data_IF_819552252848
#
_entry.id   IF_819552252848
#
_cell.length_a   1.000
_cell.length_b   1.000
_cell.length_c   1.000
_cell.angle_alpha   90.00
_cell.angle_beta   90.00
_cell.angle_gamma   90.00
#
_symmetry.space_group_name_H-M   'P 1'
#
loop_
_entity.id
_entity.type
_entity.pdbx_description
1 polymer ?
#
# COMPACT_ATOMS: atom_id res chain seq x y z
N UNK A 1 19.28 -9.15 16.18
CA UNK A 1 18.96 -7.77 16.72
C UNK A 1 18.61 -7.95 18.45
N UNK A 2 17.33 -9.04 17.85
CA UNK A 2 16.11 -9.05 19.33
C UNK A 2 17.31 -9.60 20.51
N UNK A 3 18.11 -10.21 20.75
CA UNK A 3 19.28 -10.69 21.64
C UNK A 3 20.00 -9.62 22.32
N UNK A 4 19.78 -8.30 21.90
CA UNK A 4 20.51 -7.07 22.21
C UNK A 4 19.72 -6.28 22.93
N UNK A 5 18.33 -6.52 23.02
CA UNK A 5 17.53 -5.34 23.56
C UNK A 5 17.99 -5.53 25.22
N UNK A 6 17.82 -6.41 25.96
CA UNK A 6 17.93 -6.77 27.45
C UNK A 6 19.41 -5.61 27.80
N UNK A 7 20.97 -6.22 26.81
CA UNK A 7 21.77 -5.02 27.44
C UNK A 7 21.26 -3.51 27.12
N UNK A 8 20.78 -3.91 25.91
CA UNK A 8 20.33 -1.90 25.86
C UNK A 8 19.37 -1.11 27.15
N UNK A 9 18.39 -1.85 27.18
CA UNK A 9 17.63 -1.41 28.11
C UNK A 9 18.17 -1.41 29.70
N UNK A 10 19.38 -2.45 29.86
CA UNK A 10 20.48 -2.27 30.91
C UNK A 10 21.27 -0.66 30.70
N UNK A 11 21.33 -0.42 29.63
CA UNK A 11 22.30 1.31 28.93
C UNK A 11 21.57 2.67 29.22
N UNK A 12 20.06 2.18 28.96
CA UNK A 12 19.64 3.05 29.38
C UNK A 12 18.98 3.77 30.33
N UNK A 13 18.90 2.28 31.59
CA UNK A 13 18.68 2.37 33.11
C UNK A 13 19.86 2.86 33.89
N UNK A 14 21.40 3.21 33.52
CA UNK A 14 22.48 3.69 33.78
C UNK A 14 22.58 4.97 32.88
N UNK A 15 21.41 5.64 32.93
CA UNK A 15 21.22 7.07 32.21
C UNK A 15 22.33 7.46 30.76
N UNK A 16 22.24 6.39 30.18
CA UNK A 16 23.14 6.42 28.73
C UNK A 16 22.56 6.49 27.66
N UNK A 17 22.34 7.62 26.76
CA UNK A 17 21.29 7.76 25.30
C UNK A 17 21.77 6.62 24.42
N UNK A 18 20.86 6.02 23.54
CA UNK A 18 21.04 5.19 22.58
C UNK A 18 20.58 5.44 21.03
N UNK A 19 21.80 5.87 20.00
CA UNK A 19 21.02 6.50 18.73
C UNK A 19 20.88 5.13 17.83
N UNK A 20 19.91 4.59 16.98
CA UNK A 20 19.53 3.58 16.20
C UNK A 20 19.74 4.54 14.89
N UNK A 21 20.11 3.78 14.44
CA UNK A 21 20.85 3.91 12.77
C UNK A 21 20.42 2.40 11.71
N UNK A 22 19.98 3.10 10.63
CA UNK A 22 20.10 2.11 9.57
C UNK A 22 21.53 2.51 8.72
N UNK A 23 21.52 2.00 7.40
CA UNK A 23 22.16 1.94 6.32
C UNK A 23 21.88 2.81 5.70
N UNK A 24 20.69 3.15 5.06
CA UNK A 24 19.83 4.09 4.32
C UNK A 24 18.83 4.58 4.77
N UNK A 25 17.44 5.31 4.44
CA UNK A 25 16.50 6.12 4.83
C UNK A 25 16.28 6.30 6.57
N UNK A 26 15.12 6.23 6.89
CA UNK A 26 14.09 5.98 8.20
C UNK A 26 14.30 4.62 8.86
N UNK A 27 15.09 4.35 10.51
CA UNK A 27 15.07 3.68 10.79
C UNK A 27 13.75 2.56 10.85
N UNK A 28 13.44 1.25 11.03
CA UNK A 28 12.22 0.75 11.52
C UNK A 28 10.95 0.94 10.03
N UNK A 29 11.65 1.47 9.56
CA UNK A 29 10.53 1.75 7.57
C UNK A 29 11.14 0.39 7.02
N UNK A 30 10.48 -0.86 7.24
CA UNK A 30 11.07 -1.45 6.31
C UNK A 30 12.70 -2.30 6.66
N UNK A 31 12.93 -2.10 8.08
CA UNK A 31 13.97 -2.03 8.84
C UNK A 31 14.30 -2.45 10.70
N UNK A 32 14.84 -3.31 10.66
CA UNK A 32 14.80 -3.74 12.13
C UNK A 32 14.30 -2.73 13.06
N UNK A 33 14.07 -2.97 14.31
CA UNK A 33 13.86 -2.23 15.33
C UNK A 33 12.59 -1.83 16.10
N UNK A 34 11.80 -2.23 15.56
CA UNK A 34 10.23 -2.13 16.31
C UNK A 34 10.39 -2.95 17.57
N UNK A 35 11.18 -4.02 17.71
CA UNK A 35 10.82 -4.80 18.67
C UNK A 35 11.80 -3.62 19.95
N UNK A 36 12.54 -3.47 19.60
CA UNK A 36 13.37 -2.35 20.66
C UNK A 36 12.92 -1.23 20.70
N UNK A 37 12.06 -0.19 19.93
CA UNK A 37 11.42 0.73 20.63
C UNK A 37 10.59 0.37 20.99
N UNK A 38 9.28 -0.54 20.89
CA UNK A 38 8.27 -1.17 21.67
C UNK A 38 8.66 -1.09 22.70
N UNK A 39 9.66 -2.21 23.39
CA UNK A 39 10.63 -2.52 24.64
C UNK A 39 11.36 -1.03 25.55
N UNK A 40 11.77 -0.25 25.03
CA UNK A 40 11.92 1.22 25.25
C UNK A 40 10.66 1.90 25.56
N UNK A 41 9.98 2.11 25.29
CA UNK A 41 8.26 2.77 25.17
C UNK A 41 7.98 2.12 26.66
N UNK A 42 8.09 0.67 26.83
CA UNK A 42 7.54 -0.31 27.72
C UNK A 42 8.27 -0.42 28.96
N UNK A 43 9.09 0.24 28.97
CA UNK A 43 10.15 0.94 30.14
C UNK A 43 9.92 1.93 30.79
N UNK A 44 8.91 3.00 29.80
CA UNK A 44 9.16 4.43 30.15
C UNK A 44 10.63 5.03 29.76
N UNK A 45 11.09 4.86 28.45
CA UNK A 45 12.30 5.63 28.24
C UNK A 45 11.49 6.36 27.14
N UNK A 46 12.10 7.16 26.80
CA UNK A 46 11.35 8.40 25.42
C UNK A 46 12.63 7.83 24.78
N UNK A 47 11.76 7.87 23.56
CA UNK A 47 12.19 7.82 22.14
C UNK A 47 11.86 9.02 20.92
N UNK A 48 12.87 9.38 20.83
CA UNK A 48 12.86 10.85 19.85
C UNK A 48 13.10 10.29 17.92
N UNK A 49 12.43 10.63 17.68
CA UNK A 49 12.60 10.71 16.30
C UNK A 49 13.60 11.74 15.68
N UNK A 50 14.60 11.75 14.68
CA UNK A 50 14.98 12.53 14.25
C UNK A 50 14.30 12.36 12.96
N UNK A 51 13.99 13.70 12.16
CA UNK A 51 13.86 13.58 10.95
C UNK A 51 14.71 13.27 9.61
N UNK A 52 14.21 12.71 8.70
CA UNK A 52 15.46 12.18 7.90
C UNK A 52 14.71 11.65 6.40
N UNK A 53 15.66 11.32 5.88
CA UNK A 53 15.39 10.78 4.65
C UNK A 53 14.37 9.65 4.09
N UNK A 54 13.49 9.59 3.62
CA UNK A 54 12.75 8.38 3.22
C UNK A 54 12.48 8.28 1.67
N UNK A 55 12.80 7.07 1.30
CA UNK A 55 12.48 6.72 0.24
C UNK A 55 11.06 6.33 -0.54
N UNK A 56 10.63 6.16 0.27
CA UNK A 56 8.78 6.09 0.09
C UNK A 56 8.34 7.25 -0.04
N UNK A 57 8.52 8.46 0.87
CA UNK A 57 7.74 10.00 0.71
C UNK A 57 8.65 9.95 -0.86
N UNK A 58 9.85 10.76 -0.88
CA UNK A 58 10.41 10.62 -1.55
C UNK A 58 9.84 10.59 -2.84
N UNK A 59 9.80 9.60 -3.30
CA UNK A 59 9.48 8.42 -4.38
C UNK A 59 8.26 9.24 -4.38
N UNK A 60 6.91 9.58 -3.61
CA UNK A 60 5.64 9.25 -3.72
C UNK A 60 5.81 11.11 -3.85
N UNK A 61 6.71 12.04 -3.79
CA UNK A 61 6.57 13.43 -4.36
C UNK A 61 6.80 13.41 -5.57
N UNK A 62 7.85 12.56 -6.02
CA UNK A 62 7.71 12.96 -7.43
C UNK A 62 7.20 11.74 -8.37
N UNK A 63 6.08 11.32 -8.07
CA UNK A 63 5.58 10.61 -9.13
C UNK A 63 4.50 10.88 -9.78
N UNK A 64 4.46 12.47 -9.48
CA UNK A 64 3.27 12.89 -9.61
C UNK A 64 1.55 12.30 -9.17
N UNK A 65 1.34 11.84 -8.28
CA UNK A 65 0.43 11.09 -7.54
C UNK A 65 -0.52 11.88 -6.90
N UNK A 66 -1.67 11.47 -6.06
CA UNK A 66 -2.30 11.68 -5.01
C UNK A 66 -1.13 11.77 -3.76
N UNK A 67 -1.42 12.59 -2.79
CA UNK A 67 -0.22 12.86 -1.48
C UNK A 67 -0.95 12.49 -0.53
N UNK A 68 -2.26 13.26 -0.43
CA UNK A 68 -2.94 13.53 0.42
C UNK A 68 -3.23 12.50 1.59
N UNK A 69 -3.23 11.37 0.73
CA UNK A 69 -3.45 9.87 1.65
C UNK A 69 -2.88 8.76 0.54
N UNK A 70 -2.14 7.72 0.85
CA UNK A 70 -1.57 7.05 0.35
C UNK A 70 -1.09 5.96 1.53
N UNK A 71 -1.39 4.69 1.30
CA UNK A 71 -0.70 3.44 1.69
C UNK A 71 0.96 3.08 1.23
N UNK A 72 1.44 2.40 2.39
CA UNK A 72 2.80 1.97 2.40
C UNK A 72 2.76 0.46 2.61
N UNK A 73 3.33 -0.28 1.82
CA UNK A 73 2.98 -1.85 2.27
C UNK A 73 4.35 -2.58 2.52
N UNK A 74 5.63 -1.39 1.97
CA UNK A 74 6.82 -2.06 2.35
C UNK A 74 7.34 -3.06 1.42
N UNK A 75 7.74 -4.01 1.64
CA UNK A 75 7.99 -5.39 0.22
C UNK A 75 7.20 -6.46 0.34
N UNK A 76 6.61 -6.68 -0.62
CA UNK A 76 5.52 -7.73 -1.01
C UNK A 76 5.91 -9.11 -0.09
N UNK A 77 4.93 -9.68 -0.06
CA UNK A 77 5.52 -11.23 0.82
C UNK A 77 5.69 -11.92 0.25
N UNK A 78 6.38 -13.50 0.58
CA UNK A 78 6.79 -14.23 -0.58
C UNK A 78 5.37 -15.41 -0.46
N UNK A 79 5.06 -15.31 0.57
CA UNK A 79 3.98 -16.58 0.67
C UNK A 79 2.77 -16.47 -0.25
N UNK A 80 2.73 -17.09 -1.06
CA UNK A 80 1.60 -16.47 -2.29
C UNK A 80 0.48 -16.37 -2.14
N UNK A 81 -0.58 -16.89 -0.84
CA UNK A 81 -1.58 -16.55 -0.41
C UNK A 81 -1.56 -14.76 0.29
N UNK A 82 -0.40 -14.33 0.79
CA UNK A 82 -0.63 -13.17 1.67
C UNK A 82 0.09 -12.50 0.13
N UNK A 83 1.09 -12.81 -0.83
CA UNK A 83 1.35 -12.00 -2.18
C UNK A 83 0.22 -11.60 -2.88
N UNK A 84 -1.22 -12.59 -3.03
CA UNK A 84 -2.53 -12.56 -3.78
C UNK A 84 -3.06 -11.87 -3.36
N UNK A 85 -3.81 -11.62 -2.00
CA UNK A 85 -4.15 -10.87 -1.16
C UNK A 85 -3.97 -9.52 -1.02
N UNK A 86 -2.53 -9.43 -1.40
CA UNK A 86 -1.98 -7.80 -1.26
C UNK A 86 -2.06 -7.47 -2.43
N UNK A 87 -1.47 -8.30 -3.37
CA UNK A 87 -1.78 -7.72 -4.72
C UNK A 87 -3.32 -7.27 -5.40
N UNK A 88 -4.34 -7.62 -5.09
CA UNK A 88 -5.86 -7.74 -5.17
C UNK A 88 -5.92 -6.72 -4.11
N UNK A 89 -5.92 -6.28 -2.70
CA UNK A 89 -6.04 -5.09 -1.73
C UNK A 89 -5.35 -3.36 -2.84
N UNK A 90 -3.95 -3.91 -3.73
CA UNK A 90 -3.08 -2.63 -4.37
C UNK A 90 -4.32 -2.48 -5.72
N UNK A 91 -4.64 -3.74 -5.89
CA UNK A 91 -5.74 -2.97 -7.40
C UNK A 91 -6.96 -2.14 -6.90
N UNK A 92 -7.86 -2.79 -5.90
CA UNK A 92 -8.69 -2.25 -5.94
C UNK A 92 -8.56 -0.99 -4.97
N UNK A 93 -7.89 -0.71 -4.20
CA UNK A 93 -7.33 0.62 -3.13
C UNK A 93 -7.46 1.99 -4.34
N UNK A 94 -8.54 2.66 -3.59
CA UNK A 94 -8.35 4.11 -4.46
C UNK A 94 -7.52 5.27 -3.93
N UNK A 95 -6.56 4.70 -2.78
CA UNK A 95 -5.68 5.88 -2.32
C UNK A 95 -3.92 5.18 -3.31
N UNK A 96 -3.30 6.39 -3.08
CA UNK A 96 -1.90 5.57 -3.95
C UNK A 96 -1.21 4.75 -2.88
N UNK A 97 -0.57 3.93 -3.60
CA UNK A 97 0.13 2.70 -3.11
C UNK A 97 1.65 2.74 -3.52
N UNK A 98 2.36 2.10 -2.11
CA UNK A 98 3.89 2.30 -2.01
C UNK A 98 4.43 1.27 -2.15
N UNK A 99 5.11 0.55 -2.61
CA UNK A 99 6.03 -0.49 -2.38
C UNK A 99 7.38 -1.10 -2.67
N UNK A 100 8.32 -1.53 -1.96
CA UNK A 100 9.57 -1.75 -2.33
C UNK A 100 10.12 -2.62 -3.28
N UNK A 101 10.48 -2.79 -3.53
CA UNK A 101 10.87 -4.01 -4.61
C UNK A 101 12.74 -4.27 -4.73
N UNK A 102 13.34 -5.30 -4.63
CA UNK A 102 14.28 -6.33 -5.43
C UNK A 102 14.52 -6.05 -6.83
N UNK A 103 15.68 -6.18 -7.52
CA UNK A 103 15.94 -5.65 -8.70
C UNK A 103 15.54 -7.40 -9.12
N UNK A 104 15.66 -8.28 -8.42
CA UNK A 104 16.09 -9.60 -8.62
C UNK A 104 14.17 -10.21 -8.84
N UNK A 105 13.20 -9.56 -8.31
CA UNK A 105 12.00 -9.64 -8.25
C UNK A 105 10.88 -8.40 -8.98
N UNK A 106 11.73 -7.52 -9.37
CA UNK A 106 10.76 -6.75 -10.63
C UNK A 106 10.01 -7.03 -11.22
N UNK A 107 10.63 -7.63 -12.38
CA UNK A 107 10.22 -8.53 -13.64
C UNK A 107 8.54 -9.00 -13.08
N UNK A 108 8.80 -10.14 -11.79
CA UNK A 108 7.79 -10.90 -11.92
C UNK A 108 6.65 -9.97 -11.04
N UNK A 109 6.89 -9.38 -10.11
CA UNK A 109 6.16 -8.11 -9.55
C UNK A 109 5.28 -7.47 -10.78
N UNK A 110 6.05 -6.94 -11.11
CA UNK A 110 5.01 -6.21 -12.75
C UNK A 110 4.20 -6.82 -13.61
N UNK A 111 4.22 -8.21 -13.88
CA UNK A 111 3.63 -9.56 -14.27
C UNK A 111 2.42 -9.76 -13.79
N UNK A 112 3.06 -9.89 -11.86
CA UNK A 112 1.64 -10.15 -11.15
C UNK A 112 0.58 -8.98 -11.10
N UNK A 113 1.43 -8.14 -10.76
CA UNK A 113 0.66 -6.76 -10.64
C UNK A 113 -0.69 -6.22 -12.22
N UNK A 114 0.08 -6.99 -13.16
CA UNK A 114 -0.52 -7.20 -14.35
C UNK A 114 -2.29 -8.08 -14.23
N UNK A 115 -2.08 -8.82 -13.57
CA UNK A 115 -3.21 -9.82 -13.54
C UNK A 115 -4.28 -9.12 -12.42
N UNK A 116 -3.80 -8.54 -11.29
CA UNK A 116 -4.96 -7.96 -10.85
C UNK A 116 -5.34 -6.26 -10.93
N UNK A 117 -4.48 -5.36 -11.90
CA UNK A 117 -4.51 -4.10 -12.33
C UNK A 117 -5.03 -3.97 -13.71
N UNK A 118 -5.68 -3.31 -14.67
CA UNK A 118 -5.13 -2.98 -16.22
C UNK A 118 -3.71 -2.68 -16.27
N UNK A 119 -3.70 -3.03 -17.26
CA UNK A 119 -2.24 -2.37 -18.26
C UNK A 119 -1.85 -1.26 -18.21
N UNK A 120 -3.01 -0.19 -18.31
CA UNK A 120 -3.20 1.30 -18.24
C UNK A 120 -3.26 1.52 -16.97
N UNK A 121 -2.71 1.23 -15.78
CA UNK A 121 -2.91 1.67 -14.14
C UNK A 121 -1.46 2.61 -14.12
N UNK A 122 -1.45 3.66 -13.98
CA UNK A 122 0.07 4.79 -13.69
C UNK A 122 0.09 3.94 -12.49
N UNK A 123 1.84 3.85 -12.89
CA UNK A 123 2.88 3.41 -11.89
C UNK A 123 4.14 4.53 -12.28
N UNK A 124 4.39 4.89 -11.13
CA UNK A 124 6.38 4.88 -11.43
C UNK A 124 7.39 3.77 -10.47
N UNK A 125 7.95 4.22 -11.08
CA UNK A 125 9.52 2.96 -10.96
C UNK A 125 10.17 3.95 -10.45
N UNK A 126 10.85 4.05 -9.38
CA UNK A 126 12.07 5.29 -8.79
C UNK A 126 13.13 3.91 -8.55
N UNK A 127 13.87 4.16 -9.05
CA UNK A 127 15.32 3.34 -9.00
C UNK A 127 16.13 4.10 -8.07
N UNK A 128 16.97 3.69 -6.98
CA UNK A 128 18.15 3.95 -6.40
C UNK A 128 18.08 5.49 -5.90
N UNK A 129 16.83 5.89 -5.60
CA UNK A 129 16.57 7.60 -4.79
C UNK A 129 17.24 7.92 -3.81
N UNK A 130 17.66 9.03 -4.49
CA UNK A 130 18.97 9.85 -3.75
C UNK A 130 20.10 10.02 -3.77
N UNK A 131 20.05 8.57 -4.91
CA UNK A 131 21.47 7.66 -4.88
C UNK A 131 22.00 8.31 -6.24
N UNK A 132 23.32 8.38 -6.48
CA UNK A 132 24.12 8.60 -7.88
C UNK A 132 23.40 7.83 -9.08
N UNK A 133 22.69 6.95 -8.96
CA UNK A 133 21.82 6.56 -9.74
C UNK A 133 20.52 6.17 -10.10
N UNK A 134 20.32 7.57 -9.18
CA UNK A 134 18.76 7.52 -9.11
C UNK A 134 18.18 7.92 -11.08
N UNK A 135 17.17 7.19 -11.09
CA UNK A 135 16.06 7.22 -12.35
C UNK A 135 14.91 7.18 -11.96
N UNK A 136 14.18 7.36 -13.02
CA UNK A 136 12.77 7.36 -13.13
C UNK A 136 12.03 6.57 -14.02
N UNK A 137 10.81 5.40 -14.20
CA UNK A 137 10.27 4.71 -14.97
C UNK A 137 9.26 5.06 -15.07
N UNK A 138 8.64 4.69 -16.13
CA UNK A 138 7.14 4.24 -16.39
C UNK A 138 6.19 5.39 -16.51
N UNK A 139 5.45 5.36 -17.16
CA UNK A 139 3.64 5.94 -17.13
C UNK A 139 2.74 5.24 -16.81
N UNK A 140 2.97 4.08 -17.41
CA UNK A 140 1.80 3.05 -16.84
C UNK A 140 2.92 1.65 -16.80
N UNK A 141 2.12 0.23 -16.07
CA UNK A 141 2.32 -0.86 -16.05
C UNK A 141 2.78 -2.04 -17.30
N UNK A 142 2.40 -0.91 -18.79
CA UNK A 142 2.22 -1.84 -19.87
C UNK A 142 3.79 -1.18 -19.99
N UNK A 143 4.06 0.24 -19.77
CA UNK A 143 5.52 0.70 -20.23
C UNK A 143 6.50 0.18 -19.40
N UNK A 144 6.01 -0.29 -18.21
CA UNK A 144 7.24 -0.94 -17.48
C UNK A 144 7.69 -2.06 -17.67
N UNK A 145 6.61 -2.60 -17.90
CA UNK A 145 7.18 -4.28 -18.50
C UNK A 145 7.27 -4.64 -19.58
N UNK A 146 7.40 -3.44 -20.92
CA UNK A 146 7.75 -3.64 -22.13
C UNK A 146 9.44 -3.09 -21.21
N UNK A 147 9.54 -1.72 -21.17
CA UNK A 147 10.87 -1.10 -20.82
C UNK A 147 12.05 -2.64 -20.28
N UNK A 148 10.78 -3.14 -18.81
CA UNK A 148 12.02 -4.39 -18.10
C UNK A 148 12.32 -5.42 -18.91
N UNK A 149 11.39 -6.04 -20.02
CA UNK A 149 11.75 -6.99 -20.58
C UNK A 149 12.70 -6.91 -21.50
N UNK A 150 13.25 -5.82 -21.77
CA UNK A 150 14.65 -5.39 -22.79
C UNK A 150 15.78 -4.94 -22.51
N UNK A 151 15.87 -4.65 -20.68
CA UNK A 151 16.31 -4.06 -19.90
C UNK A 151 16.57 -4.97 -18.38
N UNK A 152 17.17 -5.49 -17.90
CA UNK A 152 17.57 -5.77 -16.88
C UNK A 152 17.42 -4.88 -15.83
N UNK A 153 17.02 -5.34 -14.58
CA UNK A 153 16.75 -4.20 -13.54
C UNK A 153 17.71 -4.13 -12.37
N UNK A 154 18.71 -3.21 -11.84
CA UNK A 154 19.47 -3.12 -11.43
C UNK A 154 19.16 -2.29 -10.13
N UNK A 155 19.78 -2.12 -9.05
CA UNK A 155 19.50 -1.51 -7.94
C UNK A 155 18.49 -1.28 -6.85
N UNK A 156 17.99 -0.68 -5.97
CA UNK A 156 16.74 -1.20 -5.50
C UNK A 156 15.61 -0.55 -6.52
N UNK A 157 14.26 -0.46 -5.79
CA UNK A 157 13.36 0.15 -6.62
C UNK A 157 11.90 0.19 -5.38
N UNK A 158 11.52 2.05 -6.15
CA UNK A 158 10.17 2.33 -4.61
C UNK A 158 9.12 1.89 -5.98
N UNK A 159 8.44 1.42 -5.66
CA UNK A 159 7.25 1.42 -7.30
C UNK A 159 6.50 2.33 -6.63
N UNK A 160 5.30 3.35 -7.42
CA UNK A 160 4.47 4.39 -6.72
C UNK A 160 3.15 3.85 -7.85
N UNK A 161 2.37 3.59 -7.15
CA UNK A 161 0.98 3.15 -7.83
C UNK A 161 -0.61 4.05 -7.77
N UNK A 162 -0.79 4.65 -8.74
CA UNK A 162 -1.78 5.84 -8.38
C UNK A 162 -2.75 4.91 -7.92
N UNK A 163 -3.90 4.96 -7.40
CA UNK A 163 -5.19 4.61 -6.63
C UNK A 163 -6.13 4.21 -7.92
N UNK A 164 -6.65 3.55 -7.64
CA UNK A 164 -8.04 3.02 -8.50
C UNK A 164 -8.54 4.06 -8.50
N UNK A 165 -8.65 4.30 -10.13
CA UNK A 165 -9.51 5.76 -10.48
C UNK A 165 -11.07 5.32 -10.73
N UNK A 166 -11.24 3.75 -11.02
CA UNK A 166 -12.52 3.06 -11.45
C UNK A 166 -13.48 3.50 -10.16
N UNK A 167 -14.49 4.07 -10.16
CA UNK A 167 -15.59 3.95 -9.64
C UNK A 167 -16.15 2.75 -10.25
N UNK A 168 -16.26 1.60 -9.02
CA UNK A 168 -16.95 0.47 -9.38
C UNK A 168 -17.78 1.50 -10.19
N UNK A 169 -18.10 1.13 -11.32
CA UNK A 169 -19.19 1.41 -11.69
C UNK A 169 -20.24 0.10 -12.58
N UNK A 170 -20.72 -0.01 -10.85
CA UNK A 170 -21.48 -1.40 -10.97
C UNK A 170 -23.00 -0.93 -11.52
N UNK A 171 -23.52 -1.73 -12.47
CA UNK A 171 -24.66 -1.52 -12.82
C UNK A 171 -25.64 -1.67 -12.10
N UNK A 172 -27.13 -0.16 -11.74
CA UNK A 172 -27.73 -0.30 -11.41
C UNK A 172 -28.50 -2.08 -11.10
N UNK A 173 -28.96 -2.48 -12.51
CA UNK A 173 -29.15 -4.20 -12.21
C UNK A 173 -28.18 -4.71 -11.40
N UNK A 174 -27.19 -4.96 -11.32
CA UNK A 174 -26.21 -5.52 -10.28
C UNK A 174 -26.36 -5.36 -9.63
N UNK A 175 -26.03 -4.39 -8.99
CA UNK A 175 -26.41 -3.33 -7.19
C UNK A 175 -27.65 -3.98 -6.51
N UNK A 176 -28.92 -3.50 -7.62
CA UNK A 176 -29.83 -4.40 -7.23
C UNK A 176 -29.99 -5.50 -6.74
N UNK A 177 -29.79 -6.62 -7.54
CA UNK A 177 -29.70 -7.90 -7.51
C UNK A 177 -29.03 -8.14 -6.22
N UNK A 178 -27.33 -7.91 -5.71
CA UNK A 178 -27.20 -7.89 -4.46
C UNK A 178 -27.61 -7.33 -3.57
N UNK A 179 -28.86 -5.87 -3.47
CA UNK A 179 -29.31 -5.59 -2.53
C UNK A 179 -30.21 -6.43 -2.25
N UNK A 180 -30.96 -6.74 -3.22
CA UNK A 180 -32.13 -7.92 -2.61
C UNK A 180 -31.45 -9.65 -2.52
N UNK A 181 -30.69 -9.85 -2.95
CA UNK A 181 -29.69 -11.05 -1.97
C UNK A 181 -29.76 -11.04 -0.53
N UNK A 182 -28.90 -9.66 -0.20
CA UNK A 182 -29.00 -9.30 1.17
C UNK A 182 -29.92 -9.05 2.10
N UNK A 183 -31.43 -8.48 1.35
CA UNK A 183 -32.71 -8.73 1.76
C UNK A 183 -32.91 -10.07 2.19
N UNK A 184 -33.48 -11.19 1.31
CA UNK A 184 -33.44 -12.05 1.33
C UNK A 184 -32.53 -13.19 2.54
N UNK A 185 -31.26 -12.66 2.35
CA UNK A 185 -30.82 -13.08 3.46
C UNK A 185 -30.86 -12.42 5.07
N UNK A 186 -32.15 -11.61 5.07
CA UNK A 186 -32.60 -11.20 6.31
C UNK A 186 -32.25 -9.69 7.09
N UNK A 187 -31.64 -9.16 6.18
CA UNK A 187 -31.07 -7.73 6.33
C UNK A 187 -32.34 -6.87 5.92
N UNK A 188 -32.19 -5.59 7.17
CA UNK A 188 -33.27 -4.46 6.68
C UNK A 188 -32.81 -3.98 5.40
N UNK A 189 -33.73 -3.57 4.81
CA UNK A 189 -33.16 -2.47 3.50
C UNK A 189 -32.56 -1.34 3.82
N UNK A 190 -32.69 -0.68 4.99
CA UNK A 190 -31.76 0.25 5.65
C UNK A 190 -30.38 -0.46 5.76
N UNK A 191 -30.12 -1.70 6.69
CA UNK A 191 -29.17 -2.40 7.02
C UNK A 191 -28.23 -2.93 5.66
N UNK A 192 -28.79 -3.53 4.51
CA UNK A 192 -28.21 -3.44 3.66
C UNK A 192 -27.73 -2.65 2.66
N UNK A 193 -28.55 -1.06 2.19
CA UNK A 193 -28.14 0.04 1.57
C UNK A 193 -26.83 0.66 2.49
N UNK A 194 -26.73 0.46 3.52
CA UNK A 194 -25.55 0.75 4.53
C UNK A 194 -24.16 0.10 3.98
N UNK A 195 -24.57 -0.78 4.20
CA UNK A 195 -23.74 -2.25 3.29
C UNK A 195 -22.72 -2.21 2.29
N UNK A 196 -24.09 -1.49 1.11
CA UNK A 196 -23.34 -2.12 -0.34
C UNK A 196 -23.11 -0.24 -0.18
N UNK A 197 -23.42 0.59 0.51
CA UNK A 197 -22.73 2.31 0.13
C UNK A 197 -21.45 2.35 0.66
N UNK A 198 -21.03 1.32 1.76
CA UNK A 198 -20.04 1.52 2.06
C UNK A 198 -18.63 0.41 1.00
N UNK A 199 -19.35 -0.53 0.78
CA UNK A 199 -18.54 -1.75 0.22
C UNK A 199 -18.37 -1.06 -1.60
N UNK A 200 -19.20 0.01 -2.26
CA UNK A 200 -18.67 0.59 -3.66
C UNK A 200 -18.77 2.00 -3.61
N UNK A 201 -18.93 2.28 -2.36
CA UNK A 201 -18.58 3.99 -2.44
C UNK A 201 -19.62 5.00 -2.76
N UNK A 202 -21.12 4.30 -3.35
CA UNK A 202 -21.81 4.74 -3.79
C UNK A 202 -22.98 5.32 -2.62
N UNK A 203 -23.22 6.66 -2.98
CA UNK A 203 -24.42 7.01 -1.82
C UNK A 203 -25.44 6.73 -1.44
N UNK A 204 -25.79 6.49 -0.06
CA UNK A 204 -26.85 5.33 0.12
C UNK A 204 -27.96 5.51 -0.63
N UNK A 205 -28.62 6.84 -0.12
CA UNK A 205 -29.74 7.22 -0.80
C UNK A 205 -30.04 7.02 -2.36
N UNK A 206 -28.49 6.67 -3.10
CA UNK A 206 -29.12 6.15 -4.14
C UNK A 206 -29.14 4.64 -4.15
N UNK A 207 -28.76 3.78 -3.87
CA UNK A 207 -28.80 2.23 -3.40
C UNK A 207 -30.18 2.11 -3.08
N UNK A 208 -30.68 2.35 -1.84
CA UNK A 208 -31.68 2.81 -1.27
C UNK A 208 -33.15 2.89 -2.76
N UNK A 209 -32.86 3.95 -3.17
CA UNK A 209 -33.41 4.23 -4.31
C UNK A 209 -33.78 2.96 -5.14
N UNK A 210 -32.74 2.36 -5.77
CA UNK A 210 -32.87 0.96 -6.30
C UNK A 210 -33.95 0.02 -6.07
N UNK A 211 -34.60 -0.16 -4.70
CA UNK A 211 -35.98 -1.02 -4.21
C UNK A 211 -37.48 -0.03 -4.72
N UNK A 212 -37.43 1.14 -4.73
CA UNK A 212 -38.23 2.01 -4.76
C UNK A 212 -39.07 2.11 -6.71
N UNK A 213 -38.04 1.81 -7.41
CA UNK A 213 -38.27 2.04 -8.66
C UNK A 213 -39.00 0.16 -9.41
N UNK A 214 -39.91 -0.15 -8.59
CA UNK A 214 -40.65 -0.85 -8.90
C UNK A 214 -42.38 -1.03 -8.89
N UNK A 215 -42.38 0.30 -8.46
CA UNK A 215 -43.83 0.79 -7.90
C UNK A 215 -44.55 1.42 -9.19
N UNK A 216 -43.73 1.58 -10.38
CA UNK A 216 -44.52 2.27 -11.93
C UNK A 216 -44.89 2.17 -12.73
#
# INVERSE_FOLDING_TARGET
FRQRIPFLIKELKSEKSIALVSDAGTPLISDPGESLVKTVLGNDFDVISIPGASASLASLVCSGFTTSKFLFYGFIPKAKKEREELLISIAENKYTSIIYESPKKLKKLLEDLKVFCEGTRRIKAIKEITKRFEKHYGSDLNDLIEYFSKNEPKGEFTLVIEGNKKNIYIKDLDLRIELLELIEAGLSHSKASAYLSKRYSIPRKKIYSLILKENL
#
